data_IF_817270468662
#
_entry.id   IF_817270468662
#
_cell.length_a   1.000
_cell.length_b   1.000
_cell.length_c   1.000
_cell.angle_alpha   90.00
_cell.angle_beta   90.00
_cell.angle_gamma   90.00
#
_symmetry.space_group_name_H-M   'P 1'
#
loop_
_entity.id
_entity.type
_entity.pdbx_description
1 polymer ?
#
# COMPACT_ATOMS: atom_id res chain seq x y z
N UNK A 1 8.15 14.76 5.63
CA UNK A 1 8.13 13.21 5.30
C UNK A 1 7.75 12.23 6.75
N UNK A 2 6.77 11.34 6.95
CA UNK A 2 6.40 10.37 7.96
C UNK A 2 6.87 9.01 7.93
N UNK A 3 7.27 8.48 8.08
CA UNK A 3 7.17 7.03 7.63
C UNK A 3 6.63 6.43 8.76
N UNK A 4 5.56 5.29 9.00
CA UNK A 4 4.95 4.53 10.15
C UNK A 4 5.38 2.76 10.03
N UNK A 5 5.84 2.18 10.24
CA UNK A 5 6.05 0.69 10.47
C UNK A 5 4.29 0.27 11.44
N UNK A 6 3.75 -0.53 10.87
CA UNK A 6 2.49 -0.65 11.56
C UNK A 6 3.11 -2.68 11.35
N UNK A 7 3.14 -2.79 12.57
CA UNK A 7 3.64 -4.52 13.24
C UNK A 7 2.87 -4.86 13.28
N UNK A 8 2.18 -6.58 12.95
CA UNK A 8 1.35 -7.43 13.25
C UNK A 8 1.99 -8.52 14.14
N UNK A 9 2.49 -8.61 15.15
CA UNK A 9 3.24 -9.29 16.03
C UNK A 9 2.26 -11.09 15.73
N UNK A 10 1.47 -11.50 15.85
CA UNK A 10 0.71 -12.57 15.46
C UNK A 10 1.31 -13.15 14.14
N UNK A 11 1.55 -12.69 12.93
CA UNK A 11 2.04 -12.77 11.75
C UNK A 11 3.33 -12.72 11.38
N UNK A 12 4.26 -12.09 12.35
CA UNK A 12 5.35 -11.30 12.32
C UNK A 12 5.59 -10.41 10.80
N UNK A 13 4.03 -9.83 10.61
CA UNK A 13 3.96 -9.02 9.34
C UNK A 13 4.41 -7.52 9.67
N UNK A 14 5.10 -6.77 9.07
CA UNK A 14 5.48 -5.42 8.68
C UNK A 14 4.76 -4.93 7.42
N UNK A 15 3.55 -3.79 7.63
CA UNK A 15 3.08 -2.88 6.70
C UNK A 15 3.59 -1.99 6.72
N UNK A 16 3.51 -0.84 5.81
CA UNK A 16 4.18 0.51 6.04
C UNK A 16 3.32 1.29 5.46
N UNK A 17 3.21 3.04 6.52
CA UNK A 17 2.46 3.39 5.73
C UNK A 17 3.21 4.87 6.13
N UNK A 18 3.31 5.39 4.78
CA UNK A 18 4.41 6.48 4.56
C UNK A 18 3.50 7.94 3.86
N UNK A 19 3.85 8.64 4.17
CA UNK A 19 3.39 10.16 4.20
C UNK A 19 4.27 11.55 3.63
N UNK A 20 3.80 12.36 2.57
CA UNK A 20 4.60 12.91 2.11
C UNK A 20 4.14 13.67 1.58
N UNK A 21 4.02 15.23 2.26
CA UNK A 21 2.66 16.36 2.00
C UNK A 21 1.59 16.54 2.02
N UNK A 22 0.63 16.11 0.71
CA UNK A 22 -0.89 15.28 0.56
C UNK A 22 -1.02 14.76 0.39
N UNK A 23 0.46 13.82 0.12
CA UNK A 23 -0.08 12.01 -0.32
C UNK A 23 0.72 10.90 0.54
N UNK A 24 0.19 9.77 0.47
CA UNK A 24 0.79 8.70 1.29
C UNK A 24 0.99 7.81 0.17
N UNK A 25 1.71 6.79 0.93
CA UNK A 25 1.76 5.52 -0.24
C UNK A 25 2.00 4.17 1.01
N UNK A 26 1.12 3.18 0.73
CA UNK A 26 0.95 2.07 1.98
C UNK A 26 1.94 1.00 0.99
N UNK A 27 2.19 0.39 2.14
CA UNK A 27 3.04 -1.28 1.71
C UNK A 27 2.41 -2.35 2.49
N UNK A 28 2.25 -3.76 1.88
CA UNK A 28 1.61 -4.92 2.11
C UNK A 28 0.74 -3.86 3.21
N UNK A 29 -0.12 -4.15 3.11
CA UNK A 29 -1.60 -3.68 4.04
C UNK A 29 -2.17 -5.15 3.82
N UNK A 30 -2.26 -5.15 5.76
CA UNK A 30 -3.26 -6.35 5.78
C UNK A 30 -4.73 -5.95 5.37
N UNK A 31 -5.27 -7.49 5.56
CA UNK A 31 -6.73 -7.51 5.12
C UNK A 31 -8.20 -6.48 5.42
N UNK A 32 -7.60 -5.98 6.81
CA UNK A 32 -8.44 -5.12 7.44
C UNK A 32 -7.96 -3.71 6.95
N UNK A 33 -8.70 -3.00 6.15
CA UNK A 33 -7.98 -1.96 5.70
C UNK A 33 -8.89 -1.12 6.49
N UNK A 34 -9.61 -0.34 7.86
CA UNK A 34 -10.05 0.56 8.16
C UNK A 34 -8.64 1.06 9.05
N UNK A 35 -7.74 0.75 9.55
CA UNK A 35 -6.92 1.01 10.23
C UNK A 35 -5.71 1.91 9.00
N UNK A 36 -5.82 1.84 7.84
CA UNK A 36 -5.23 2.87 7.10
C UNK A 36 -5.89 3.62 6.62
N UNK A 37 -7.11 3.35 6.46
CA UNK A 37 -8.50 4.72 5.68
C UNK A 37 -8.27 6.12 7.36
N UNK A 38 -8.11 5.31 8.43
CA UNK A 38 -8.23 6.25 9.87
C UNK A 38 -7.13 7.07 9.78
N UNK A 39 -6.11 6.70 9.28
CA UNK A 39 -4.70 7.40 8.91
C UNK A 39 -4.69 8.63 8.19
N UNK A 40 -5.47 7.84 6.20
CA UNK A 40 -5.75 9.13 5.78
C UNK A 40 -6.28 9.67 5.99
N UNK A 41 -7.43 9.51 6.31
CA UNK A 41 -8.71 10.55 6.95
C UNK A 41 -7.77 11.62 8.22
N UNK A 42 -7.49 11.06 8.95
CA UNK A 42 -6.53 12.44 10.32
C UNK A 42 -5.43 13.19 9.90
N UNK A 43 -4.83 12.40 8.46
CA UNK A 43 -3.62 13.11 8.11
C UNK A 43 -3.90 14.12 7.06
N UNK A 44 -5.07 14.04 6.57
CA UNK A 44 -5.80 14.86 5.65
C UNK A 44 -4.87 14.42 3.91
N UNK A 45 -4.97 13.43 3.79
CA UNK A 45 -3.76 12.90 2.76
C UNK A 45 -4.52 11.97 1.41
N UNK A 46 -3.85 12.03 0.67
CA UNK A 46 -4.43 10.85 -0.91
C UNK A 46 -3.61 10.00 -0.76
N UNK A 47 -3.97 8.79 -0.94
CA UNK A 47 -3.74 7.55 -1.07
C UNK A 47 -3.04 7.75 -3.14
N UNK A 48 -1.62 7.70 -2.79
CA UNK A 48 -1.47 7.86 -4.32
C UNK A 48 -0.92 5.99 -4.93
N UNK A 49 -0.07 5.41 -3.84
CA UNK A 49 -0.07 3.72 -4.00
C UNK A 49 -0.05 2.77 -3.28
N UNK A 50 -0.40 1.62 -3.99
CA UNK A 50 -0.75 0.48 -2.29
C UNK A 50 0.59 -0.36 -3.28
N UNK A 51 1.24 -0.56 -2.92
CA UNK A 51 2.52 -1.33 -2.82
C UNK A 51 2.67 -2.69 -2.49
N UNK A 52 2.67 -3.75 -2.92
CA UNK A 52 2.89 -5.49 -2.61
C UNK A 52 4.39 -5.68 -3.02
N UNK A 53 4.74 -6.05 -1.88
CA UNK A 53 6.36 -6.64 -2.47
C UNK A 53 6.30 -7.83 -3.27
N UNK A 54 5.31 -8.68 -3.26
CA UNK A 54 4.99 -9.92 -3.41
C UNK A 54 3.61 -10.59 -3.24
N UNK A 55 2.72 -11.41 -3.97
CA UNK A 55 1.79 -12.46 -3.85
C UNK A 55 1.82 -12.82 -2.06
N UNK A 56 1.94 -12.50 -1.27
CA UNK A 56 1.82 -12.78 0.45
C UNK A 56 1.10 -14.61 0.50
N UNK A 57 1.90 -15.31 1.26
CA UNK A 57 1.73 -17.04 1.42
C UNK A 57 1.06 -17.32 2.92
N UNK A 58 1.43 -15.77 3.77
CA UNK A 58 1.12 -15.82 5.32
C UNK A 58 -0.04 -15.49 5.67
N UNK A 59 -0.60 -14.30 4.54
CA UNK A 59 -1.67 -13.56 5.21
C UNK A 59 -2.48 -13.31 3.72
N UNK A 60 -3.60 -12.53 3.95
CA UNK A 60 -4.74 -12.27 2.64
C UNK A 60 -4.85 -10.54 3.04
N UNK A 61 -3.76 -10.02 1.97
CA UNK A 61 -3.75 -8.09 1.71
C UNK A 61 -4.80 -7.75 1.75
N UNK A 62 -4.74 -6.29 2.05
CA UNK A 62 -5.99 -5.43 1.55
C UNK A 62 -5.69 -4.55 0.78
N UNK A 63 -4.58 -5.00 -0.13
CA UNK A 63 -5.01 -4.47 -1.06
C UNK A 63 -5.94 -3.84 -2.47
N UNK A 64 -6.84 -4.80 -2.62
CA UNK A 64 -7.80 -4.90 -3.71
C UNK A 64 -9.07 -3.61 -2.60
N UNK A 65 -9.36 -4.05 -1.65
CA UNK A 65 -10.64 -3.23 -0.99
C UNK A 65 -10.06 -1.98 -0.84
N UNK A 66 -8.40 -1.48 -0.32
CA UNK A 66 -8.16 -0.32 -0.09
C UNK A 66 -8.18 0.34 -1.21
N UNK A 67 -7.57 0.07 -3.21
CA UNK A 67 -7.82 0.37 -4.50
C UNK A 67 -9.14 0.40 -4.80
N UNK A 68 -10.58 -0.26 -4.23
CA UNK A 68 -11.47 0.29 -4.28
C UNK A 68 -12.26 1.41 -3.39
N UNK A 69 -11.81 1.55 -2.48
CA UNK A 69 -12.54 2.96 -1.31
C UNK A 69 -11.77 3.80 -1.47
N UNK A 70 -9.90 3.76 -2.17
CA UNK A 70 -9.18 5.41 -2.57
C UNK A 70 -9.35 5.87 -3.92
N UNK A 71 -9.57 4.63 -4.69
CA UNK A 71 -9.41 4.79 -5.96
C UNK A 71 -7.31 4.78 -5.92
N UNK A 72 -6.75 4.73 -5.56
CA UNK A 72 -5.45 4.18 -5.44
C UNK A 72 -5.27 3.11 -6.13
N UNK A 73 -3.87 3.51 -7.25
CA UNK A 73 -3.44 1.86 -8.00
C UNK A 73 -2.78 0.95 -7.18
N UNK A 74 -2.96 -0.29 -7.57
CA UNK A 74 -2.05 -1.41 -6.99
C UNK A 74 -0.97 -1.66 -7.68
N UNK A 75 0.39 -1.40 -6.69
CA UNK A 75 1.56 -2.15 -7.38
C UNK A 75 2.59 -3.24 -7.23
N UNK A 76 2.68 -3.89 -8.13
CA UNK A 76 3.59 -5.08 -7.82
C UNK A 76 4.47 -5.13 -8.78
N UNK A 77 5.73 -5.99 -8.26
CA UNK A 77 6.75 -6.00 -9.27
C UNK A 77 6.83 -6.72 -10.93
N UNK A 78 7.82 -6.85 -11.71
CA UNK A 78 7.56 -6.81 -12.94
C UNK A 78 7.11 -8.30 -13.44
N UNK A 79 7.41 -9.46 -12.41
CA UNK A 79 7.29 -10.84 -12.59
C UNK A 79 5.68 -11.16 -12.20
N UNK A 80 5.00 -10.23 -11.53
CA UNK A 80 3.26 -10.38 -11.31
C UNK A 80 2.54 -10.91 -12.38
N UNK A 81 1.70 -11.58 -12.17
CA UNK A 81 0.53 -11.83 -13.59
C UNK A 81 -0.83 -12.08 -12.36
N UNK A 82 -0.87 -10.72 -11.85
CA UNK A 82 -2.43 -10.66 -11.11
C UNK A 82 -3.54 -10.71 -11.98
N UNK A 83 -4.75 -11.25 -11.68
CA UNK A 83 -6.02 -11.75 -12.38
C UNK A 83 -6.75 -10.01 -12.06
N UNK A 84 -6.30 -9.30 -11.46
CA UNK A 84 -6.97 -7.80 -11.42
C UNK A 84 -6.01 -6.83 -11.93
N UNK A 85 -6.44 -5.40 -12.10
CA UNK A 85 -5.71 -4.35 -12.34
C UNK A 85 -5.23 -3.59 -11.43
N UNK A 86 -3.52 -3.96 -12.09
CA UNK A 86 -2.38 -3.64 -11.26
C UNK A 86 -1.28 -2.76 -12.26
N UNK A 87 -0.59 -1.82 -11.69
CA UNK A 87 0.64 -1.34 -12.63
C UNK A 87 1.75 -2.35 -12.40
N UNK A 88 2.21 -2.88 -13.17
CA UNK A 88 3.42 -3.93 -13.15
C UNK A 88 4.56 -3.20 -13.33
N UNK A 89 5.51 -3.01 -12.23
CA UNK A 89 6.39 -1.89 -12.23
C UNK A 89 7.84 -2.43 -13.07
N UNK A 90 8.79 -2.14 -13.17
CA UNK A 90 9.97 -2.45 -13.84
C UNK A 90 11.37 -1.93 -12.82
N UNK A 91 12.15 -2.63 -12.98
CA UNK A 91 13.40 -1.91 -12.44
C UNK A 91 13.98 -1.46 -12.49
N UNK A 92 14.13 -0.24 -11.63
CA UNK A 92 14.59 1.19 -11.88
C UNK A 92 13.65 2.00 -11.88
N UNK A 93 12.74 1.41 -12.01
CA UNK A 93 11.35 2.68 -12.03
C UNK A 93 10.90 3.43 -11.01
N UNK A 94 10.89 4.44 -10.93
CA UNK A 94 10.46 5.90 -9.98
C UNK A 94 9.50 6.01 -9.66
N UNK A 95 9.04 5.84 -8.17
CA UNK A 95 7.59 6.46 -8.25
C UNK A 95 7.46 7.64 -7.22
N UNK A 96 6.92 8.67 -7.26
CA UNK A 96 7.21 9.70 -6.33
C UNK A 96 6.10 10.16 -5.57
N UNK A 97 6.27 10.45 -4.91
CA UNK A 97 5.14 11.02 -3.57
C UNK A 97 5.19 12.48 -2.70
N UNK A 98 4.15 12.91 -2.24
CA UNK A 98 4.63 14.51 -2.30
C UNK A 98 4.45 15.10 -3.44
N UNK A 99 4.64 16.51 -3.46
CA UNK A 99 4.79 17.60 -4.71
C UNK A 99 5.90 18.28 -4.87
#
# INVERSE_FOLDING_TARGET
MKIEQIYTGCLAQGAYYIVSENEAAIIDPLREVKPYQDRLEKDNVTLKYIFETHFHADFVSGHLDLSQKTGAPIVYGPTAQPAFDAIIAEDNQIFEIGK
#
